data_IF_877828005376
#
_entry.id   IF_877828005376
#
_cell.length_a   1.000
_cell.length_b   1.000
_cell.length_c   1.000
_cell.angle_alpha   90.00
_cell.angle_beta   90.00
_cell.angle_gamma   90.00
#
_symmetry.space_group_name_H-M   'P 1'
#
loop_
_entity.id
_entity.type
_entity.pdbx_description
1 polymer ?
#
# COMPACT_ATOMS: atom_id res chain seq x y z
N UNK A 1 -28.67 -15.16 0.22
CA UNK A 1 -27.62 -14.68 1.18
C UNK A 1 -27.69 -13.66 2.11
N UNK A 2 -27.43 -13.84 3.43
CA UNK A 2 -27.48 -12.74 4.70
C UNK A 2 -26.43 -12.39 4.86
N UNK A 3 -26.23 -11.15 4.78
CA UNK A 3 -25.14 -10.72 5.10
C UNK A 3 -25.31 -9.23 6.30
N UNK A 4 -25.17 -10.12 7.37
CA UNK A 4 -25.96 -9.71 8.46
C UNK A 4 -24.48 -8.63 8.95
N UNK A 5 -23.39 -8.97 9.56
CA UNK A 5 -22.25 -8.09 9.65
C UNK A 5 -20.98 -8.48 9.31
N UNK A 6 -20.65 -7.25 8.78
CA UNK A 6 -19.32 -7.17 7.76
C UNK A 6 -18.09 -7.31 8.75
N UNK A 7 -17.44 -8.25 8.72
CA UNK A 7 -15.66 -8.37 9.04
C UNK A 7 -15.20 -7.84 8.10
N UNK A 8 -14.53 -6.96 8.23
CA UNK A 8 -13.69 -6.56 7.40
C UNK A 8 -12.03 -7.74 7.91
N UNK A 9 -11.76 -8.71 6.71
CA UNK A 9 -10.69 -9.15 6.64
C UNK A 9 -11.15 -11.16 6.80
N UNK A 10 -12.35 -11.48 7.26
CA UNK A 10 -12.17 -13.22 7.98
C UNK A 10 -11.91 -13.88 7.01
N UNK A 11 -10.85 -14.64 7.42
CA UNK A 11 -10.42 -15.94 6.63
C UNK A 11 -10.45 -17.06 7.55
N UNK A 12 -11.26 -17.82 7.62
CA UNK A 12 -11.54 -19.15 8.44
C UNK A 12 -12.40 -19.99 7.47
N UNK A 13 -11.16 -21.11 7.10
CA UNK A 13 -10.99 -22.19 6.07
C UNK A 13 -12.75 -22.83 5.93
N UNK A 14 -13.75 -22.52 5.38
CA UNK A 14 -15.39 -23.04 5.51
C UNK A 14 -16.42 -22.31 5.81
N UNK A 15 -15.85 -20.68 5.70
CA UNK A 15 -16.75 -20.17 6.24
C UNK A 15 -17.04 -18.34 5.61
N UNK A 16 -15.97 -18.54 4.65
CA UNK A 16 -15.04 -17.24 4.75
C UNK A 16 -15.84 -16.30 3.05
N UNK A 17 -16.20 -17.45 2.40
CA UNK A 17 -16.87 -16.69 1.13
C UNK A 17 -18.02 -15.74 1.32
N UNK A 18 -18.64 -16.04 2.21
CA UNK A 18 -20.09 -15.74 1.79
C UNK A 18 -19.61 -14.23 2.96
N UNK A 19 -18.66 -13.88 3.57
CA UNK A 19 -18.65 -12.18 4.18
C UNK A 19 -17.48 -11.03 3.60
N UNK A 20 -16.34 -12.31 2.81
CA UNK A 20 -15.56 -11.44 1.45
C UNK A 20 -16.83 -10.83 0.70
N UNK A 21 -17.12 -11.31 0.37
CA UNK A 21 -18.37 -11.58 -1.16
C UNK A 21 -19.38 -9.95 -0.55
N UNK A 22 -19.26 -9.62 0.48
CA UNK A 22 -19.96 -8.47 1.60
C UNK A 22 -19.50 -7.21 1.30
N UNK A 23 -17.90 -7.30 1.20
CA UNK A 23 -17.55 -5.91 1.32
C UNK A 23 -17.54 -5.24 -0.41
N UNK A 24 -17.06 -4.23 -0.25
CA UNK A 24 -17.58 -3.15 -1.41
C UNK A 24 -16.38 -3.40 -2.62
N UNK A 25 -15.18 -3.96 -1.99
CA UNK A 25 -14.41 -4.54 -3.20
C UNK A 25 -14.69 -5.65 -4.19
N UNK A 26 -15.40 -6.87 -3.64
CA UNK A 26 -15.87 -7.92 -4.10
C UNK A 26 -17.54 -7.92 -4.63
N UNK A 27 -18.24 -6.64 -3.98
CA UNK A 27 -19.39 -6.40 -4.88
C UNK A 27 -19.20 -5.46 -6.07
N UNK A 28 -18.04 -5.01 -6.36
CA UNK A 28 -17.37 -3.82 -7.35
C UNK A 28 -17.28 -5.26 -8.55
N UNK A 29 -16.52 -5.90 -8.03
CA UNK A 29 -15.74 -7.35 -9.44
C UNK A 29 -17.22 -7.87 -9.74
N UNK A 30 -18.27 -8.09 -8.98
CA UNK A 30 -19.72 -8.72 -9.18
C UNK A 30 -20.49 -7.42 -10.50
N UNK A 31 -20.68 -6.86 -9.65
CA UNK A 31 -21.42 -5.00 -10.91
C UNK A 31 -20.62 -4.75 -12.19
N UNK A 32 -19.16 -5.21 -12.11
CA UNK A 32 -18.69 -4.86 -13.35
C UNK A 32 -18.83 -6.24 -13.87
N UNK A 33 -18.51 -7.80 -13.69
CA UNK A 33 -18.61 -8.84 -14.43
C UNK A 33 -20.06 -9.42 -14.55
N UNK A 34 -21.50 -8.73 -13.58
CA UNK A 34 -22.54 -9.16 -14.12
C UNK A 34 -23.56 -8.20 -14.96
N UNK A 35 -22.93 -6.57 -14.59
CA UNK A 35 -23.62 -5.60 -15.23
C UNK A 35 -23.32 -5.25 -16.34
N UNK A 36 -21.91 -5.47 -16.75
CA UNK A 36 -21.28 -4.72 -17.93
C UNK A 36 -20.70 -6.27 -19.06
N UNK A 37 -20.69 -7.52 -18.08
CA UNK A 37 -19.66 -8.68 -19.07
C UNK A 37 -20.69 -9.91 -18.76
N UNK A 38 -22.48 -9.50 -18.95
CA UNK A 38 -23.46 -10.78 -18.95
C UNK A 38 -22.98 -11.79 -18.04
N UNK A 39 -22.04 -11.73 -16.77
CA UNK A 39 -21.57 -12.84 -15.98
C UNK A 39 -20.40 -13.29 -16.21
N UNK A 40 -19.68 -12.84 -17.27
CA UNK A 40 -18.44 -13.30 -17.71
C UNK A 40 -17.44 -12.77 -17.20
N UNK A 41 -16.31 -13.67 -16.53
CA UNK A 41 -15.12 -13.21 -15.24
C UNK A 41 -14.22 -12.51 -16.39
N UNK A 42 -14.89 -11.50 -16.58
CA UNK A 42 -13.46 -10.56 -17.38
C UNK A 42 -12.62 -9.36 -16.64
N UNK A 43 -13.54 -8.61 -15.05
CA UNK A 43 -12.77 -7.72 -13.80
C UNK A 43 -12.90 -8.69 -13.26
N UNK A 44 -11.44 -8.81 -12.32
CA UNK A 44 -10.69 -9.14 -11.02
C UNK A 44 -10.31 -8.09 -9.89
N UNK A 45 -10.67 -7.98 -8.91
CA UNK A 45 -10.77 -7.26 -7.66
C UNK A 45 -10.01 -8.00 -7.05
N UNK A 46 -8.98 -7.35 -6.60
CA UNK A 46 -8.11 -7.85 -5.31
C UNK A 46 -8.11 -6.87 -4.20
N UNK A 47 -8.55 -7.40 -3.12
CA UNK A 47 -8.38 -6.43 -2.03
C UNK A 47 -7.35 -6.43 -1.00
N UNK A 48 -6.25 -5.87 -1.28
CA UNK A 48 -5.03 -5.58 -0.45
C UNK A 48 -4.69 -4.56 1.08
N UNK A 49 -6.14 -4.54 1.55
CA UNK A 49 -6.41 -3.29 2.70
C UNK A 49 -5.61 -4.32 3.59
N UNK A 50 -5.20 -3.26 4.67
CA UNK A 50 -5.00 -3.89 6.04
C UNK A 50 -5.24 -2.56 7.23
N UNK A 51 -6.61 -3.45 7.63
CA UNK A 51 -7.51 -2.15 8.28
C UNK A 51 -6.09 -1.83 9.72
N UNK A 52 -6.78 -0.38 10.00
CA UNK A 52 -5.52 0.28 10.73
C UNK A 52 -4.26 0.61 10.13
N UNK A 53 -4.28 0.81 8.73
CA UNK A 53 -3.00 1.18 7.96
C UNK A 53 -3.47 2.43 7.07
N UNK A 54 -2.80 3.16 6.84
CA UNK A 54 -2.64 4.60 5.85
C UNK A 54 -2.05 4.80 4.70
N UNK A 55 -2.11 5.79 4.05
CA UNK A 55 -1.33 5.91 2.60
C UNK A 55 0.33 4.91 2.79
N UNK A 56 1.39 5.71 3.72
CA UNK A 56 2.37 5.36 4.07
C UNK A 56 2.45 3.65 3.92
N UNK A 57 1.34 2.99 4.98
CA UNK A 57 1.71 1.35 4.62
C UNK A 57 1.50 1.56 3.20
N UNK A 58 0.21 1.47 3.10
CA UNK A 58 -0.28 1.76 1.60
C UNK A 58 0.96 1.66 0.66
N UNK A 59 1.70 2.74 0.17
CA UNK A 59 2.80 2.80 -0.30
C UNK A 59 3.61 1.68 -0.35
N UNK A 60 4.10 1.58 0.96
CA UNK A 60 5.19 0.20 1.13
C UNK A 60 4.72 -0.97 0.68
N UNK A 61 3.65 -1.12 0.59
CA UNK A 61 3.38 -2.48 0.08
C UNK A 61 3.19 -2.20 -1.31
N UNK A 62 3.00 -1.23 -1.49
CA UNK A 62 3.30 -1.20 -3.42
C UNK A 62 4.60 -0.88 -3.65
N UNK A 63 6.08 -0.57 -3.33
CA UNK A 63 7.04 -0.11 -3.18
C UNK A 63 8.14 -1.06 -3.48
N UNK A 64 7.28 -2.22 -2.04
CA UNK A 64 7.81 -3.78 -1.95
C UNK A 64 7.57 -4.75 -2.28
N UNK A 65 6.65 -4.59 -3.59
CA UNK A 65 5.58 -5.76 -3.89
C UNK A 65 5.12 -6.73 -3.11
N UNK A 66 4.43 -6.34 -1.97
CA UNK A 66 4.47 -7.08 -0.64
C UNK A 66 2.73 -7.42 -0.85
N UNK A 67 2.65 -8.67 -2.47
CA UNK A 67 1.48 -8.49 -2.62
C UNK A 67 1.68 -10.11 -3.54
N UNK A 68 1.16 -10.89 -3.75
CA UNK A 68 0.71 -12.09 -4.77
C UNK A 68 1.48 -11.84 -5.94
N UNK A 69 2.11 -12.61 -6.72
CA UNK A 69 3.34 -12.84 -7.64
C UNK A 69 1.85 -12.39 -9.01
N UNK A 70 0.40 -12.54 -8.69
CA UNK A 70 -0.90 -12.41 -9.66
C UNK A 70 -1.38 -11.21 -9.80
N UNK A 71 -0.55 -9.82 -8.64
CA UNK A 71 -0.77 -8.73 -9.16
C UNK A 71 0.10 -7.98 -9.28
N UNK A 72 1.32 -8.26 -10.04
CA UNK A 72 2.81 -7.58 -10.34
C UNK A 72 2.02 -6.90 -11.13
N UNK A 73 1.54 -6.60 -12.12
CA UNK A 73 0.81 -5.50 -12.89
C UNK A 73 -0.56 -4.84 -13.34
N UNK A 74 -0.64 -4.55 -11.98
CA UNK A 74 -2.83 -4.56 -11.86
C UNK A 74 -3.15 -3.07 -13.17
N UNK A 75 -4.34 -3.07 -13.99
CA UNK A 75 -4.27 -2.16 -14.71
C UNK A 75 -4.81 -0.94 -14.22
N UNK A 76 -5.49 -1.45 -12.56
CA UNK A 76 -6.11 -0.11 -12.08
C UNK A 76 -5.43 -0.58 -11.01
N UNK A 77 -5.60 0.59 -9.77
CA UNK A 77 -4.88 0.56 -8.54
C UNK A 77 -5.79 1.78 -7.67
N UNK A 78 -6.92 1.25 -7.09
CA UNK A 78 -7.65 1.87 -5.95
C UNK A 78 -7.31 2.23 -4.80
N UNK A 79 -6.67 4.05 -4.81
CA UNK A 79 -6.46 3.85 -3.37
C UNK A 79 -7.79 3.81 -2.23
N UNK A 80 -8.10 3.64 -1.27
CA UNK A 80 -8.55 3.62 -0.44
C UNK A 80 -8.45 3.75 1.16
N UNK A 81 -7.63 4.78 1.31
CA UNK A 81 -6.91 5.28 3.11
C UNK A 81 -7.33 6.75 3.45
N UNK A 82 -8.37 7.11 2.92
CA UNK A 82 -8.93 8.44 3.77
C UNK A 82 -9.03 8.32 4.97
N UNK A 83 -10.01 7.86 5.51
CA UNK A 83 -10.55 7.26 7.00
C UNK A 83 -9.08 7.07 7.80
N UNK A 84 -7.81 6.63 7.66
CA UNK A 84 -7.30 6.28 7.78
C UNK A 84 -6.12 7.82 8.21
N UNK A 85 -5.75 8.24 6.81
CA UNK A 85 -5.06 9.35 6.86
C UNK A 85 -5.75 10.73 7.66
N UNK A 86 -6.95 10.73 7.14
CA UNK A 86 -7.90 12.01 8.44
C UNK A 86 -7.79 11.52 9.58
N UNK A 87 -6.90 10.78 10.13
CA UNK A 87 -6.62 10.35 11.79
C UNK A 87 -5.13 10.40 11.74
N UNK A 88 -4.51 11.02 11.01
CA UNK A 88 -2.76 11.41 10.99
C UNK A 88 -2.64 12.20 11.72
N UNK A 89 -1.85 12.62 12.65
CA UNK A 89 -1.77 13.35 13.88
C UNK A 89 -0.94 14.77 12.90
N UNK A 90 0.36 14.57 12.11
CA UNK A 90 0.71 15.47 10.92
C UNK A 90 -0.02 15.19 9.66
N UNK A 91 -1.09 15.84 9.58
CA UNK A 91 -1.69 16.13 8.46
C UNK A 91 -0.86 16.22 7.01
N UNK A 92 -0.10 17.17 7.49
CA UNK A 92 0.83 17.77 6.41
C UNK A 92 1.77 16.53 5.68
N UNK A 93 2.76 16.18 6.43
CA UNK A 93 2.86 14.39 5.93
C UNK A 93 2.14 13.65 5.70
N UNK A 94 1.01 13.25 5.98
CA UNK A 94 -0.35 12.68 5.39
C UNK A 94 0.20 13.33 3.78
N UNK A 95 -0.77 14.02 3.83
CA UNK A 95 -1.08 15.02 2.69
C UNK A 95 0.30 15.19 1.53
N UNK A 96 1.05 15.60 2.26
CA UNK A 96 2.21 16.08 0.74
C UNK A 96 3.29 14.96 0.39
N UNK A 97 3.65 13.66 1.65
CA UNK A 97 4.94 12.85 1.42
C UNK A 97 3.70 11.90 1.54
N UNK A 98 2.66 11.12 1.83
CA UNK A 98 2.57 10.16 2.38
C UNK A 98 1.27 9.47 0.94
N UNK A 99 0.28 10.48 0.60
CA UNK A 99 -0.76 10.25 -0.16
C UNK A 99 -0.02 10.51 -1.39
N UNK A 100 0.55 11.43 -2.29
CA UNK A 100 2.03 11.75 -3.30
C UNK A 100 2.56 10.31 -3.72
N UNK A 101 3.33 10.02 -2.15
CA UNK A 101 4.33 8.90 -2.44
C UNK A 101 3.25 7.42 -2.69
N UNK A 102 2.25 6.77 -2.53
CA UNK A 102 1.05 6.07 -2.48
C UNK A 102 1.25 6.35 -4.44
N UNK A 103 1.11 7.40 -4.79
CA UNK A 103 0.22 7.48 -6.23
C UNK A 103 2.11 7.33 -7.18
N UNK A 104 3.04 7.97 -6.43
CA UNK A 104 3.65 7.28 -7.57
C UNK A 104 4.11 5.59 -7.10
N UNK A 105 4.19 5.41 -5.98
CA UNK A 105 4.49 3.59 -5.94
C UNK A 105 3.55 2.98 -6.83
N UNK A 106 2.03 3.57 -6.94
CA UNK A 106 1.75 2.59 -7.90
C UNK A 106 1.93 2.94 -9.43
N UNK A 107 2.43 3.98 -10.36
CA UNK A 107 2.61 4.41 -11.28
C UNK A 107 4.01 3.26 -11.20
N UNK A 108 4.84 3.59 -10.03
CA UNK A 108 6.09 2.71 -11.02
C UNK A 108 6.00 0.85 -11.00
N UNK A 109 5.17 0.14 -10.32
CA UNK A 109 4.35 -0.84 -11.22
C UNK A 109 4.10 -1.42 -12.23
N UNK A 110 4.11 -0.44 -13.41
CA UNK A 110 4.28 -0.26 -14.49
C UNK A 110 5.17 0.90 -15.16
N UNK A 111 5.79 1.03 -14.72
CA UNK A 111 7.58 2.54 -14.70
C UNK A 111 7.03 3.00 -16.46
N UNK A 112 7.05 1.78 -17.44
CA UNK A 112 7.22 2.08 -18.55
C UNK A 112 5.69 1.45 -19.35
N UNK A 113 4.77 2.22 -18.82
CA UNK A 113 3.16 1.93 -19.06
C UNK A 113 2.89 3.42 -18.99
N UNK A 114 2.83 4.57 -19.75
CA UNK A 114 2.47 5.66 -20.00
C UNK A 114 1.10 6.07 -19.28
N UNK A 115 0.37 4.61 -19.38
CA UNK A 115 -0.93 5.26 -18.78
C UNK A 115 -1.61 3.66 -18.03
N UNK A 116 -0.77 2.88 -17.48
CA UNK A 116 -0.88 2.03 -16.38
C UNK A 116 0.00 1.86 -15.29
N UNK A 117 -0.39 1.59 -14.11
CA UNK A 117 -1.98 1.31 -13.80
C UNK A 117 -2.87 2.68 -13.65
N UNK A 118 -3.75 2.70 -13.75
CA UNK A 118 -4.97 3.79 -13.57
C UNK A 118 -5.15 3.68 -11.83
N UNK A 119 -4.59 5.06 -11.21
CA UNK A 119 -4.57 5.52 -10.05
C UNK A 119 -6.05 6.33 -9.72
N UNK A 120 -6.64 5.56 -8.73
CA UNK A 120 -7.90 6.21 -8.36
C UNK A 120 -8.04 6.44 -6.80
N UNK A 121 -8.49 7.73 -6.87
CA UNK A 121 -8.22 8.27 -5.47
C UNK A 121 -9.96 8.20 -4.67
N UNK A 122 -10.36 7.15 -3.88
CA UNK A 122 -11.15 6.92 -3.49
C UNK A 122 -11.24 7.43 -2.30
N UNK A 123 -12.68 8.33 -1.69
CA UNK A 123 -12.65 8.73 -0.36
C UNK A 123 -13.85 8.31 -0.01
N UNK A 124 -13.67 7.18 1.15
CA UNK A 124 -14.41 6.65 2.20
C UNK A 124 -14.94 7.41 2.96
N UNK A 125 -16.63 7.27 3.04
CA UNK A 125 -16.87 8.31 3.81
C UNK A 125 -16.85 7.61 5.28
N UNK A 126 -16.43 8.68 6.03
CA UNK A 126 -16.46 8.06 7.79
C UNK A 126 -17.58 9.33 8.11
N UNK A 127 -18.06 9.17 9.25
CA UNK A 127 -19.26 10.14 10.07
C UNK A 127 -18.48 11.15 11.06
N UNK A 128 -17.68 11.96 10.77
CA UNK A 128 -16.98 12.55 11.02
C UNK A 128 -16.19 13.99 10.04
N UNK A 129 -16.34 15.13 10.32
CA UNK A 129 -15.78 16.27 9.60
C UNK A 129 -14.47 16.63 9.75
N UNK A 130 -13.65 16.20 8.49
CA UNK A 130 -12.24 16.14 8.35
C UNK A 130 -12.40 16.83 7.02
N UNK A 131 -11.05 17.16 7.23
CA UNK A 131 -10.62 18.22 5.64
C UNK A 131 -9.92 17.16 5.11
N UNK A 132 -9.80 15.91 4.74
CA UNK A 132 -8.94 15.02 4.03
C UNK A 132 -9.58 14.97 2.61
N UNK A 133 -11.18 15.79 2.44
CA UNK A 133 -11.69 15.97 1.29
C UNK A 133 -11.14 16.53 0.24
N UNK A 134 -10.33 17.73 1.26
CA UNK A 134 -9.70 19.12 0.27
C UNK A 134 -8.24 18.46 -0.58
N UNK A 135 -7.67 17.49 0.78
CA UNK A 135 -6.07 16.71 -0.19
C UNK A 135 -6.49 15.63 -0.67
N UNK A 136 -7.72 15.03 -1.19
CA UNK A 136 -7.91 14.23 -2.03
C UNK A 136 -8.28 14.89 -3.45
N UNK A 137 -9.07 15.74 -3.07
CA UNK A 137 -9.24 16.43 -4.50
C UNK A 137 -7.63 17.10 -5.00
N UNK A 138 -7.13 17.66 -3.88
CA UNK A 138 -5.91 18.59 -4.33
C UNK A 138 -4.80 17.14 -5.35
N UNK A 139 -4.81 16.20 -4.17
CA UNK A 139 -3.58 15.28 -5.13
C UNK A 139 -4.89 14.76 -6.45
N UNK A 140 -5.94 14.51 -6.49
CA UNK A 140 -6.30 14.03 -7.79
C UNK A 140 -6.40 14.98 -8.60
N UNK A 141 -6.43 16.31 -8.72
CA UNK A 141 -6.35 17.22 -9.85
C UNK A 141 -4.61 17.37 -10.06
N UNK A 142 -3.98 17.32 -8.95
CA UNK A 142 -2.58 17.42 -8.91
C UNK A 142 -1.95 15.74 -10.02
N UNK A 143 -2.28 15.09 -9.87
CA UNK A 143 -1.87 13.85 -10.94
C UNK A 143 -2.90 13.51 -12.17
N UNK A 144 -3.80 14.15 -11.79
CA UNK A 144 -4.69 14.39 -13.09
C UNK A 144 -5.03 13.04 -12.64
N UNK A 145 -5.69 12.14 -11.81
CA UNK A 145 -6.47 11.41 -11.19
C UNK A 145 -7.86 11.32 -11.33
N UNK A 146 -8.97 10.13 -11.21
CA UNK A 146 -10.25 10.30 -10.84
C UNK A 146 -9.86 10.18 -9.15
N UNK A 147 -10.99 11.12 -9.04
CA UNK A 147 -10.95 11.28 -7.58
C UNK A 147 -12.74 11.04 -7.64
N UNK A 148 -13.10 9.94 -6.67
CA UNK A 148 -14.04 9.64 -6.07
C UNK A 148 -14.75 10.30 -4.99
N UNK A 149 -15.50 10.58 -4.40
CA UNK A 149 -16.07 11.50 -3.24
C UNK A 149 -17.61 10.52 -2.96
N UNK A 150 -16.97 9.37 -2.14
CA UNK A 150 -17.88 8.65 -1.03
C UNK A 150 -18.92 9.05 -0.57
N UNK A 151 -18.32 10.50 0.58
CA UNK A 151 -19.07 11.47 1.37
C UNK A 151 -19.93 12.18 0.64
N UNK A 152 -19.60 12.29 -0.59
CA UNK A 152 -20.44 13.11 -1.36
C UNK A 152 -21.92 12.63 -1.76
N UNK A 153 -21.75 11.34 -1.90
CA UNK A 153 -23.12 10.48 -2.09
C UNK A 153 -23.59 10.21 -0.61
N UNK A 154 -23.04 9.96 0.17
CA UNK A 154 -23.34 9.35 1.40
C UNK A 154 -23.85 10.47 2.64
N UNK A 155 -23.05 11.48 2.83
CA UNK A 155 -23.03 12.06 3.64
C UNK A 155 -24.66 13.22 4.44
N UNK A 156 -25.04 13.12 2.70
CA UNK A 156 -26.45 14.22 3.23
C UNK A 156 -27.02 13.30 3.31
N UNK A 157 -27.13 11.75 3.19
CA UNK A 157 -28.39 11.46 3.43
C UNK A 157 -28.33 11.05 5.18
N UNK A 158 -26.71 10.42 5.76
CA UNK A 158 -26.12 10.26 7.05
C UNK A 158 -26.47 11.48 7.55
N UNK A 159 -26.24 13.04 7.41
CA UNK A 159 -26.32 14.36 8.06
C UNK A 159 -27.57 14.54 8.56
N UNK A 160 -28.61 14.49 6.84
CA UNK A 160 -29.97 14.46 7.00
C UNK A 160 -31.20 14.12 8.20
N UNK A 161 -30.54 13.03 8.63
CA UNK A 161 -30.72 12.08 10.23
C UNK A 161 -32.17 12.03 9.92
N UNK A 162 -32.70 11.63 8.63
CA UNK A 162 -33.83 10.45 8.62
C UNK A 162 -34.02 10.49 9.71
N UNK A 163 -35.64 10.32 10.26
CA UNK A 163 -35.84 9.99 11.84
C UNK A 163 -35.91 8.32 12.18
N UNK A 164 -35.21 7.77 11.28
CA UNK A 164 -35.43 6.37 11.68
C UNK A 164 -33.76 5.83 11.81
N UNK A 165 -33.37 5.59 12.80
CA UNK A 165 -32.45 5.40 13.53
C UNK A 165 -31.46 3.71 12.74
N UNK A 166 -32.77 2.97 12.67
CA UNK A 166 -32.07 1.79 11.57
C UNK A 166 -31.52 1.98 10.32
N UNK A 167 -32.12 3.04 9.54
CA UNK A 167 -31.29 3.47 8.28
C UNK A 167 -29.69 3.99 8.38
N UNK A 168 -29.52 4.44 9.34
CA UNK A 168 -28.43 5.51 9.55
C UNK A 168 -27.47 4.01 10.01
N UNK A 169 -27.63 3.08 10.92
CA UNK A 169 -27.12 1.89 11.47
C UNK A 169 -27.03 0.97 10.25
N UNK A 170 -27.69 1.04 9.22
CA UNK A 170 -27.32 -0.09 7.93
C UNK A 170 -26.15 1.00 7.21
N UNK A 171 -26.05 2.16 7.36
CA UNK A 171 -25.18 2.61 5.98
C UNK A 171 -23.60 2.06 7.24
N UNK A 172 -23.51 3.01 8.29
CA UNK A 172 -22.10 3.35 9.32
C UNK A 172 -22.99 2.27 10.91
N UNK A 173 -21.23 1.64 11.26
CA UNK A 173 -21.85 1.02 12.30
C UNK A 173 -21.46 1.86 13.24
N UNK A 174 -22.29 1.38 15.02
CA UNK A 174 -22.20 2.05 15.87
C UNK A 174 -21.02 3.31 16.24
N UNK A 175 -20.01 2.86 15.74
CA UNK A 175 -18.65 3.95 16.06
C UNK A 175 -18.84 5.03 15.35
N UNK A 176 -19.10 5.15 14.13
CA UNK A 176 -18.78 6.09 12.58
C UNK A 176 -17.89 5.89 12.16
N UNK A 177 -17.23 5.00 12.14
CA UNK A 177 -16.29 4.71 11.15
C UNK A 177 -15.71 3.06 10.47
N UNK A 178 -16.64 2.11 10.36
CA UNK A 178 -16.51 1.24 9.17
C UNK A 178 -17.95 1.08 9.17
N UNK A 179 -18.34 1.20 7.47
CA UNK A 179 -19.49 1.12 7.13
C UNK A 179 -20.10 -0.28 7.43
N UNK A 180 -21.40 0.16 7.35
CA UNK A 180 -22.62 -0.49 7.37
C UNK A 180 -22.19 -1.68 6.21
N UNK A 181 -23.59 -2.56 5.70
CA UNK A 181 -23.92 -3.30 4.75
C UNK A 181 -24.35 -2.23 3.56
N UNK A 182 -25.19 -1.20 4.30
CA UNK A 182 -25.92 -0.35 2.77
C UNK A 182 -24.51 0.97 2.37
N UNK A 183 -23.39 1.06 3.25
CA UNK A 183 -22.28 1.98 3.04
C UNK A 183 -21.85 0.95 2.24
N UNK A 184 -21.22 -0.33 2.64
CA UNK A 184 -20.49 -1.45 1.40
C UNK A 184 -21.23 -1.49 0.09
N UNK A 185 -22.28 -1.84 0.00
CA UNK A 185 -23.30 -1.50 -1.02
C UNK A 185 -23.11 0.03 -2.11
N UNK A 186 -23.39 0.77 -0.96
CA UNK A 186 -23.09 2.36 -1.69
C UNK A 186 -21.91 2.81 -2.24
N UNK A 187 -20.75 2.27 -1.13
CA UNK A 187 -19.79 2.02 -2.12
C UNK A 187 -19.28 1.66 -3.54
N UNK A 188 -19.40 0.38 -3.29
CA UNK A 188 -19.47 -0.04 -4.78
C UNK A 188 -20.83 0.13 -5.90
N UNK A 189 -21.55 0.42 -5.75
CA UNK A 189 -22.20 1.34 -6.76
C UNK A 189 -21.45 2.72 -7.07
N UNK A 190 -21.25 3.58 -6.02
CA UNK A 190 -20.80 4.74 -6.48
C UNK A 190 -19.51 4.87 -6.96
N UNK A 191 -18.52 3.75 -7.01
CA UNK A 191 -17.57 3.53 -7.54
C UNK A 191 -17.42 2.97 -8.93
N UNK A 192 -18.42 2.21 -9.00
CA UNK A 192 -18.60 1.41 -10.10
C UNK A 192 -19.38 2.50 -11.12
N UNK A 193 -20.47 3.46 -11.09
CA UNK A 193 -20.91 4.63 -11.33
C UNK A 193 -19.75 5.54 -12.03
N UNK A 194 -18.89 5.90 -11.70
CA UNK A 194 -17.75 6.74 -12.02
C UNK A 194 -16.62 5.70 -13.03
N UNK A 195 -16.66 4.93 -12.68
CA UNK A 195 -15.78 4.27 -13.87
C UNK A 195 -17.17 3.94 -15.47
N UNK A 196 -18.20 3.74 -15.11
CA UNK A 196 -18.85 3.78 -16.28
C UNK A 196 -19.05 5.27 -16.99
N UNK A 197 -18.90 6.14 -16.16
CA UNK A 197 -19.03 7.26 -16.63
C UNK A 197 -17.91 8.06 -17.51
N UNK A 198 -16.85 7.27 -17.05
CA UNK A 198 -15.31 7.81 -17.56
C UNK A 198 -15.54 6.61 -18.56
N UNK A 199 -15.66 5.85 -18.55
CA UNK A 199 -15.67 4.96 -20.29
C UNK A 199 -16.76 5.55 -21.37
N UNK A 200 -18.20 6.28 -20.48
CA UNK A 200 -18.55 6.66 -21.81
C UNK A 200 -18.40 8.12 -22.06
N UNK A 201 -17.84 9.02 -21.45
CA UNK A 201 -17.02 10.19 -21.48
C UNK A 201 -15.73 9.80 -22.59
N UNK A 202 -15.17 9.03 -22.26
CA UNK A 202 -13.74 8.64 -23.33
C UNK A 202 -14.38 8.08 -24.97
N UNK A 203 -15.51 7.36 -24.56
CA UNK A 203 -15.97 6.64 -25.68
C UNK A 203 -16.38 8.01 -27.00
N UNK A 204 -17.63 8.94 -25.85
CA UNK A 204 -17.89 10.19 -26.94
C UNK A 204 -16.69 11.07 -27.15
N UNK A 205 -15.88 11.02 -26.58
CA UNK A 205 -14.65 12.05 -26.77
C UNK A 205 -13.81 11.48 -28.03
N UNK A 206 -13.59 10.07 -28.45
CA UNK A 206 -13.15 9.52 -29.38
C UNK A 206 -13.70 10.08 -30.70
N UNK A 207 -15.37 9.97 -30.11
CA UNK A 207 -16.01 10.47 -31.57
C UNK A 207 -16.82 11.65 -31.96
N UNK A 208 -16.12 12.81 -30.86
CA UNK A 208 -16.25 14.23 -31.58
C UNK A 208 -14.67 14.34 -31.96
N UNK A 209 -13.72 13.78 -31.59
CA UNK A 209 -12.05 14.17 -32.09
C UNK A 209 -11.93 13.88 -33.76
N UNK A 210 -12.80 12.24 -33.52
CA UNK A 210 -12.64 11.65 -34.98
C UNK A 210 -13.29 12.79 -36.14
N UNK A 211 -13.68 13.94 -35.96
CA UNK A 211 -13.81 14.57 -36.62
C UNK A 211 -13.02 16.08 -36.96
N UNK A 212 -13.01 16.38 -37.74
CA UNK A 212 -11.62 16.88 -38.29
C UNK A 212 -11.76 18.67 -38.19
N UNK A 213 -12.07 19.10 -37.22
CA UNK A 213 -12.30 20.36 -36.66
C UNK A 213 -11.27 20.34 -35.26
N UNK A 214 -10.03 21.16 -35.48
CA UNK A 214 -8.73 21.27 -34.74
C UNK A 214 -9.57 21.17 -32.96
N UNK A 215 -9.53 20.56 -32.58
CA UNK A 215 -10.09 20.39 -31.00
C UNK A 215 -8.02 20.57 -30.05
N UNK A 216 -8.13 21.68 -29.71
CA UNK A 216 -6.66 22.20 -28.96
C UNK A 216 -6.30 21.09 -28.12
N UNK A 217 -5.02 20.76 -28.51
CA UNK A 217 -4.01 19.53 -27.48
C UNK A 217 -5.22 19.74 -26.03
N UNK A 218 -5.23 18.55 -25.23
CA UNK A 218 -5.40 18.50 -23.67
C UNK A 218 -4.64 19.32 -23.02
N UNK A 219 -3.56 19.89 -23.16
CA UNK A 219 -2.25 20.77 -23.05
C UNK A 219 -3.27 22.23 -22.96
N UNK A 220 -3.93 22.39 -24.00
CA UNK A 220 -4.68 23.70 -23.50
C UNK A 220 -5.45 23.76 -22.86
N UNK A 221 -6.43 22.53 -22.16
CA UNK A 221 -7.24 22.56 -21.35
C UNK A 221 -6.56 22.70 -19.89
N UNK A 222 -5.65 21.80 -19.98
CA UNK A 222 -4.61 21.97 -18.85
C UNK A 222 -3.76 23.57 -18.33
N UNK A 223 -3.83 24.24 -19.44
CA UNK A 223 -3.27 24.93 -19.34
C UNK A 223 -4.18 26.46 -18.93
N UNK A 224 -5.57 26.61 -19.14
CA UNK A 224 -6.57 26.74 -18.41
C UNK A 224 -6.74 26.75 -17.08
N UNK A 225 -6.70 25.95 -16.34
CA UNK A 225 -6.75 25.74 -14.93
C UNK A 225 -4.87 26.27 -14.34
N UNK A 226 -5.43 27.52 -14.56
CA UNK A 226 -4.18 28.76 -14.25
C UNK A 226 -3.18 28.25 -13.07
N UNK A 227 -1.97 28.39 -12.98
CA UNK A 227 -0.96 28.29 -11.94
C UNK A 227 -1.53 28.65 -10.68
N UNK A 228 -1.70 27.81 -9.36
CA UNK A 228 -1.80 27.55 -8.05
C UNK A 228 -0.36 28.20 -7.61
N UNK A 229 -0.81 29.22 -7.57
CA UNK A 229 0.36 30.39 -7.02
C UNK A 229 0.85 30.02 -5.65
N UNK A 230 1.38 28.54 -4.81
CA UNK A 230 1.11 28.48 -3.80
C UNK A 230 2.37 29.46 -2.82
N UNK A 231 1.89 30.49 -1.68
CA UNK A 231 2.18 30.85 -0.62
C UNK A 231 3.23 29.57 0.06
N UNK A 232 5.03 29.77 -1.01
CA UNK A 232 5.78 29.10 0.13
C UNK A 232 5.84 27.50 -0.22
N UNK A 233 5.11 26.97 -0.82
CA UNK A 233 6.06 25.40 -1.44
C UNK A 233 6.50 25.24 -2.49
N UNK A 234 7.54 24.93 -2.42
CA UNK A 234 8.38 24.66 -3.78
C UNK A 234 7.66 24.22 -5.28
N UNK A 235 8.29 24.53 -6.03
CA UNK A 235 7.15 24.04 -7.59
C UNK A 235 7.12 22.85 -7.76
N UNK A 236 6.65 21.92 -6.78
CA UNK A 236 6.55 20.67 -6.96
C UNK A 236 6.11 19.84 -7.92
N UNK A 237 5.26 20.62 -8.91
CA UNK A 237 4.82 20.63 -10.44
C UNK A 237 6.34 20.01 -11.13
N UNK A 238 7.51 20.90 -10.86
CA UNK A 238 8.52 20.63 -11.41
C UNK A 238 9.61 19.36 -11.00
N UNK A 239 8.87 18.96 -9.61
CA UNK A 239 9.36 17.63 -9.27
C UNK A 239 8.97 16.30 -9.61
N UNK A 240 7.50 16.36 -9.86
CA UNK A 240 6.80 15.48 -10.40
C UNK A 240 7.16 15.59 -11.81
N UNK A 241 7.76 16.40 -12.47
CA UNK A 241 8.02 16.07 -13.83
C UNK A 241 9.25 15.71 -14.54
N UNK A 242 10.13 16.06 -13.08
CA UNK A 242 11.34 15.20 -13.07
C UNK A 242 11.32 14.14 -12.51
N UNK A 243 10.62 13.42 -12.40
CA UNK A 243 9.49 11.99 -11.76
C UNK A 243 9.46 11.48 -13.32
N UNK A 244 8.49 12.13 -13.85
CA UNK A 244 8.27 11.45 -15.18
C UNK A 244 9.65 11.60 -15.99
N UNK A 245 10.11 12.36 -16.05
CA UNK A 245 11.32 12.25 -17.00
C UNK A 245 12.28 11.44 -16.64
N UNK A 246 12.52 10.73 -15.58
CA UNK A 246 13.73 9.98 -14.85
C UNK A 246 12.78 8.81 -14.96
N UNK A 247 11.45 8.29 -14.65
CA UNK A 247 10.40 7.11 -15.23
C UNK A 247 10.91 6.69 -16.67
N UNK A 248 10.87 7.71 -17.74
CA UNK A 248 10.88 7.79 -19.26
C UNK A 248 12.34 7.42 -19.47
N UNK A 249 13.44 7.78 -18.92
CA UNK A 249 14.66 7.82 -19.17
C UNK A 249 14.69 6.19 -19.14
N UNK A 250 14.44 5.56 -17.29
CA UNK A 250 14.66 4.17 -17.16
C UNK A 250 14.19 3.51 -18.11
N UNK A 251 12.87 3.24 -18.58
CA UNK A 251 11.96 2.70 -19.81
C UNK A 251 13.09 2.86 -21.00
N UNK A 252 13.60 3.93 -21.31
CA UNK A 252 14.41 4.12 -22.79
C UNK A 252 15.57 2.70 -22.24
N UNK A 253 16.16 3.08 -21.01
CA UNK A 253 17.72 2.12 -20.80
C UNK A 253 16.88 0.67 -21.40
N UNK A 254 15.75 0.12 -19.92
CA UNK A 254 15.46 -1.05 -20.35
C UNK A 254 14.93 -1.45 -21.88
N UNK A 255 14.18 -0.95 -22.76
CA UNK A 255 14.18 -1.33 -23.68
C UNK A 255 15.63 -1.44 -24.59
N UNK A 256 16.43 -0.80 -24.45
CA UNK A 256 17.72 -0.65 -25.00
C UNK A 256 18.49 -2.02 -24.42
N UNK A 257 17.92 -2.40 -23.19
CA UNK A 257 19.11 -3.43 -22.56
C UNK A 257 18.42 -4.74 -23.02
N UNK A 258 16.96 -4.93 -23.46
CA UNK A 258 16.14 -5.81 -24.38
C UNK A 258 16.85 -5.52 -25.95
N UNK A 259 16.61 -4.90 -26.04
CA UNK A 259 17.30 -4.70 -27.70
C UNK A 259 18.96 -5.46 -28.11
N UNK A 260 19.59 -5.37 -27.23
CA UNK A 260 20.78 -5.73 -27.20
C UNK A 260 20.80 -7.31 -27.11
N UNK A 261 20.12 -7.47 -25.93
CA UNK A 261 20.22 -9.09 -25.49
C UNK A 261 19.48 -9.94 -27.04
N UNK A 262 18.59 -9.35 -27.62
CA UNK A 262 18.27 -10.03 -29.05
C UNK A 262 19.11 -10.41 -30.30
N UNK A 263 19.90 -9.57 -30.09
CA UNK A 263 21.40 -9.54 -31.36
C UNK A 263 21.45 -10.71 -31.49
N UNK A 264 21.47 -11.95 -30.11
CA UNK A 264 21.83 -13.26 -30.28
C UNK A 264 20.96 -14.44 -31.33
N UNK A 265 21.47 -14.38 -32.41
CA UNK A 265 20.47 -14.63 -33.91
C UNK A 265 19.86 -16.05 -33.58
N UNK A 266 19.30 -16.42 -32.71
CA UNK A 266 18.72 -18.29 -32.25
C UNK A 266 17.06 -18.04 -31.76
N UNK A 267 16.27 -18.05 -33.19
CA UNK A 267 15.02 -18.38 -32.75
C UNK A 267 14.11 -17.20 -32.29
N UNK A 268 13.43 -16.34 -33.65
CA UNK A 268 12.34 -15.54 -33.18
C UNK A 268 10.91 -16.54 -32.36
N UNK A 269 10.76 -16.70 -31.01
CA UNK A 269 9.34 -17.09 -30.74
C UNK A 269 9.28 -15.40 -29.89
N UNK A 270 7.87 -14.84 -30.58
CA UNK A 270 7.46 -13.93 -29.96
C UNK A 270 6.70 -14.32 -28.31
N UNK A 271 7.67 -14.91 -27.44
CA UNK A 271 7.14 -15.05 -26.38
C UNK A 271 7.48 -13.50 -25.67
N UNK A 272 6.23 -12.56 -25.31
CA UNK A 272 6.59 -11.74 -24.55
C UNK A 272 7.19 -11.88 -23.33
N UNK A 273 8.91 -11.49 -23.54
CA UNK A 273 9.65 -11.36 -22.37
C UNK A 273 9.13 -10.68 -21.55
N UNK A 274 8.21 -11.15 -20.61
CA UNK A 274 8.03 -10.69 -19.03
C UNK A 274 9.21 -11.45 -18.37
N UNK A 275 10.36 -10.74 -18.71
CA UNK A 275 11.78 -9.83 -17.87
C UNK A 275 10.87 -10.06 -16.47
N UNK A 276 10.82 -11.21 -15.37
CA UNK A 276 10.54 -11.32 -14.10
C UNK A 276 11.44 -10.27 -13.64
N UNK A 277 10.40 -9.28 -13.41
CA UNK A 277 11.15 -7.82 -12.64
C UNK A 277 12.05 -8.32 -11.56
N UNK A 278 12.81 -8.40 -11.00
CA UNK A 278 13.75 -8.68 -10.12
C UNK A 278 13.05 -7.76 -8.49
N UNK A 279 12.62 -8.80 -7.84
CA UNK A 279 12.03 -8.29 -6.78
C UNK A 279 13.05 -7.14 -5.78
N UNK A 280 11.68 -6.37 -5.83
CA UNK A 280 12.58 -4.86 -5.08
C UNK A 280 13.53 -4.80 -3.69
N UNK A 281 13.36 -6.06 -3.54
CA UNK A 281 13.99 -6.68 -2.17
C UNK A 281 14.73 -7.91 -1.82
N UNK A 282 15.69 -7.84 -1.14
CA UNK A 282 16.62 -9.11 -1.07
C UNK A 282 15.81 -9.88 0.04
N UNK A 283 14.99 -9.23 1.25
CA UNK A 283 14.40 -9.97 2.19
C UNK A 283 13.00 -8.96 2.07
N UNK A 284 12.01 -9.88 2.42
CA UNK A 284 10.56 -8.80 2.32
C UNK A 284 9.32 -9.73 2.80
N UNK A 285 8.44 -9.28 3.49
CA UNK A 285 7.28 -9.98 3.94
C UNK A 285 6.55 -8.52 4.34
N UNK A 286 5.62 -9.17 4.92
CA UNK A 286 4.03 -8.67 5.58
C UNK A 286 3.17 -9.45 5.59
N UNK A 287 2.17 -9.30 7.06
CA UNK A 287 1.17 -10.38 7.22
C UNK A 287 0.05 -9.47 6.65
N UNK A 288 -0.28 -10.27 5.66
CA UNK A 288 -1.59 -9.80 5.18
C UNK A 288 -2.57 -10.97 4.26
N UNK A 289 -3.96 -10.94 4.55
CA UNK A 289 -5.05 -11.94 4.43
C UNK A 289 -5.00 -12.83 2.50
N UNK A 290 -4.15 -11.66 2.07
CA UNK A 290 -3.80 -11.98 0.48
C UNK A 290 -2.33 -12.34 0.13
N UNK A 291 -1.48 -12.41 1.13
CA UNK A 291 -0.11 -12.75 1.14
C UNK A 291 0.44 -13.76 0.93
N UNK A 292 1.35 -14.58 0.69
CA UNK A 292 1.62 -15.74 0.90
C UNK A 292 1.53 -15.86 2.50
N UNK A 293 1.73 -14.31 3.55
CA UNK A 293 2.10 -14.72 4.96
C UNK A 293 0.61 -14.33 6.01
N UNK A 294 0.02 -15.46 6.20
CA UNK A 294 -1.21 -15.17 6.21
C UNK A 294 -1.08 -15.50 8.03
N UNK A 295 -0.80 -16.54 8.85
CA UNK A 295 -1.07 -16.89 9.48
C UNK A 295 0.36 -16.89 10.65
N UNK A 296 0.56 -17.06 11.95
CA UNK A 296 1.30 -16.94 12.74
C UNK A 296 2.22 -18.32 12.33
N UNK A 297 2.18 -19.35 11.85
CA UNK A 297 2.86 -20.20 11.19
C UNK A 297 3.77 -19.82 10.17
N UNK A 298 2.98 -18.98 8.90
CA UNK A 298 3.95 -18.31 8.09
C UNK A 298 4.57 -17.53 8.45
N UNK A 299 4.59 -16.76 8.99
CA UNK A 299 5.61 -15.94 9.95
C UNK A 299 6.83 -16.31 10.57
N UNK A 300 6.69 -17.61 11.32
CA UNK A 300 7.56 -18.05 11.83
C UNK A 300 8.28 -19.34 10.74
N UNK A 301 7.57 -19.64 9.81
CA UNK A 301 8.21 -20.39 8.54
C UNK A 301 9.30 -19.00 7.88
N UNK A 302 8.95 -17.70 8.20
CA UNK A 302 9.65 -16.89 6.80
C UNK A 302 10.70 -16.42 7.88
N UNK A 303 10.49 -16.45 9.12
CA UNK A 303 11.67 -15.13 10.11
C UNK A 303 12.87 -16.47 10.15
N UNK A 304 12.37 -17.70 10.35
CA UNK A 304 13.34 -18.85 10.17
C UNK A 304 14.24 -18.84 9.32
N UNK A 305 14.05 -18.10 8.15
CA UNK A 305 15.12 -18.65 7.12
C UNK A 305 16.30 -17.52 7.40
N UNK A 306 16.32 -16.21 8.10
CA UNK A 306 17.53 -15.79 8.39
C UNK A 306 17.43 -15.35 9.60
N UNK A 307 16.92 -16.09 10.77
CA UNK A 307 16.98 -16.12 12.13
C UNK A 307 18.14 -16.71 12.47
N UNK A 308 19.13 -15.83 13.85
CA UNK A 308 20.16 -16.51 13.79
C UNK A 308 19.99 -17.01 15.39
N UNK A 309 19.30 -16.01 16.42
CA UNK A 309 18.92 -16.07 17.77
C UNK A 309 17.99 -15.50 17.85
N UNK A 310 16.74 -16.07 19.15
CA UNK A 310 15.48 -15.60 19.34
C UNK A 310 15.47 -16.17 20.98
N UNK A 311 15.76 -14.51 21.89
CA UNK A 311 14.82 -14.73 22.95
C UNK A 311 13.67 -14.08 23.58
N UNK A 312 12.29 -14.29 23.66
CA UNK A 312 11.52 -13.70 24.10
C UNK A 312 10.33 -13.51 23.07
N UNK A 313 10.50 -13.81 21.74
CA UNK A 313 10.28 -13.76 20.95
C UNK A 313 8.88 -14.47 19.96
N UNK A 314 7.86 -14.71 19.42
CA UNK A 314 7.15 -15.88 18.94
C UNK A 314 6.30 -15.17 18.09
N UNK A 315 6.12 -15.80 16.73
CA UNK A 315 4.66 -15.02 15.81
C UNK A 315 3.97 -15.87 16.31
N UNK A 316 3.07 -15.32 16.66
CA UNK A 316 1.82 -14.90 17.32
C UNK A 316 0.55 -14.53 16.48
N UNK A 317 -1.45 -15.18 16.83
CA UNK A 317 -2.03 -14.24 16.58
C UNK A 317 -3.07 -14.88 15.28
N UNK A 318 -4.27 -14.42 14.48
CA UNK A 318 -4.94 -15.06 13.53
C UNK A 318 -5.33 -13.68 12.61
N UNK A 319 -5.25 -14.80 11.91
CA UNK A 319 -5.14 -13.51 10.27
C UNK A 319 -6.29 -12.35 10.34
N UNK A 320 -6.87 -12.65 11.36
CA UNK A 320 -7.84 -11.45 11.49
C UNK A 320 -8.62 -11.06 12.77
N UNK A 321 -8.44 -12.18 13.82
CA UNK A 321 -9.00 -11.89 14.93
C UNK A 321 -8.21 -11.54 15.58
N UNK A 322 -7.96 -10.48 16.51
CA UNK A 322 -6.71 -9.71 18.12
C UNK A 322 -6.65 -11.29 18.31
N UNK A 323 -5.64 -11.29 19.03
CA UNK A 323 -4.49 -10.77 18.10
C UNK A 323 -4.41 -10.63 16.82
N UNK A 324 -3.72 -10.26 15.84
CA UNK A 324 -3.76 -10.45 14.37
C UNK A 324 -2.31 -10.72 13.98
N UNK A 325 -1.89 -11.86 13.44
CA UNK A 325 -0.88 -12.38 13.17
C UNK A 325 0.23 -11.53 12.97
N UNK A 326 1.11 -11.69 13.42
CA UNK A 326 3.11 -11.49 13.14
C UNK A 326 3.85 -11.92 14.27
N UNK A 327 5.05 -11.04 14.80
CA UNK A 327 6.19 -11.29 14.99
C UNK A 327 5.96 -10.68 16.62
N UNK A 328 5.95 -10.99 17.71
CA UNK A 328 5.42 -10.85 19.20
C UNK A 328 6.67 -10.63 20.18
N UNK A 329 7.19 -9.74 20.54
CA UNK A 329 7.21 -9.83 22.48
C UNK A 329 6.30 -9.24 23.06
N UNK A 330 6.57 -10.28 24.31
CA UNK A 330 5.61 -10.27 25.44
C UNK A 330 6.46 -10.36 26.58
N UNK A 331 7.68 -9.80 26.41
CA UNK A 331 8.81 -10.02 27.88
C UNK A 331 9.96 -8.55 27.98
N UNK A 332 9.75 -8.30 28.67
CA UNK A 332 10.87 -7.23 29.18
C UNK A 332 12.00 -7.64 28.51
N UNK A 333 13.01 -7.15 27.76
CA UNK A 333 14.45 -7.16 27.34
C UNK A 333 14.47 -8.80 26.41
N UNK A 334 13.31 -8.55 25.29
CA UNK A 334 13.16 -9.51 24.61
C UNK A 334 13.70 -9.34 23.10
N UNK A 335 15.24 -10.36 22.77
CA UNK A 335 15.61 -9.72 21.34
C UNK A 335 15.64 -10.99 20.75
N UNK A 336 16.13 -10.60 19.30
CA UNK A 336 16.29 -11.90 18.15
C UNK A 336 17.43 -11.00 17.38
N UNK A 337 18.23 -11.59 16.86
CA UNK A 337 19.24 -11.57 15.48
C UNK A 337 18.76 -12.26 14.15
N UNK A 338 19.06 -11.61 13.23
CA UNK A 338 18.58 -11.89 11.74
C UNK A 338 20.37 -11.74 11.16
N UNK A 339 20.06 -12.40 10.00
CA UNK A 339 21.46 -12.79 8.85
C UNK A 339 20.72 -12.66 7.38
N UNK A 340 20.72 -11.80 7.25
CA UNK A 340 20.34 -11.67 5.47
C UNK A 340 21.26 -11.03 4.37
N UNK A 341 21.64 -12.60 3.78
CA UNK A 341 22.79 -12.67 2.67
C UNK A 341 22.27 -11.64 1.41
N UNK A 342 23.01 -10.54 1.26
CA UNK A 342 22.18 -9.18 -0.07
C UNK A 342 22.56 -9.88 -1.54
N UNK A 343 20.79 -9.95 -2.26
CA UNK A 343 20.67 -10.88 -3.25
C UNK A 343 20.82 -9.81 -4.46
N UNK A 344 21.11 -8.65 -3.91
CA UNK A 344 20.94 -7.15 -4.41
C UNK A 344 21.28 -6.38 -4.03
N UNK A 345 22.05 -4.90 -4.97
CA UNK A 345 21.94 -3.73 -3.57
C UNK A 345 20.80 -3.37 -2.76
N UNK A 346 21.10 -3.18 -1.56
CA UNK A 346 19.76 -3.18 -0.62
C UNK A 346 20.57 -2.14 0.16
N UNK A 347 19.55 -0.89 0.22
CA UNK A 347 20.09 0.40 1.11
C UNK A 347 19.15 0.45 2.27
N UNK A 348 18.08 -0.17 2.56
CA UNK A 348 16.94 0.76 3.25
C UNK A 348 16.47 -0.85 3.94
N UNK A 349 16.07 -1.12 5.01
CA UNK A 349 15.14 -1.32 6.06
C UNK A 349 13.99 -1.03 6.53
N UNK A 350 13.05 -1.05 6.42
CA UNK A 350 11.80 -0.85 6.87
C UNK A 350 11.47 -1.80 7.57
N UNK A 351 10.55 -1.33 8.89
CA UNK A 351 10.05 -2.62 9.58
C UNK A 351 8.63 -1.66 10.20
N UNK A 352 7.52 -2.69 9.51
CA UNK A 352 5.97 -2.52 9.64
C UNK A 352 5.81 -2.71 10.85
N UNK A 353 5.91 -2.21 12.16
CA UNK A 353 5.60 -1.94 13.08
C UNK A 353 4.12 -1.36 13.49
N UNK A 354 3.34 -2.25 14.80
CA UNK A 354 1.98 -2.15 15.30
C UNK A 354 2.06 -1.23 16.32
N UNK A 355 1.28 0.19 15.98
CA UNK A 355 1.56 0.89 17.65
C UNK A 355 -0.30 1.20 18.27
N UNK A 356 0.06 0.93 19.19
CA UNK A 356 -1.01 0.89 20.03
C UNK A 356 -0.82 1.89 21.20
N UNK A 357 -2.89 2.11 21.49
CA UNK A 357 -2.70 2.61 22.59
C UNK A 357 -3.56 1.77 24.40
N UNK A 358 -3.06 0.15 23.76
CA UNK A 358 -3.15 -0.56 25.32
C UNK A 358 -1.97 -0.16 25.95
N UNK A 359 -2.31 -0.53 27.20
CA UNK A 359 -1.62 -0.51 28.73
C UNK A 359 -0.14 -1.43 28.37
N UNK A 360 -0.04 -2.29 27.68
CA UNK A 360 1.05 -3.39 27.45
C UNK A 360 1.92 -2.49 26.56
N UNK A 361 1.24 -1.48 25.68
CA UNK A 361 2.35 -1.20 24.64
C UNK A 361 3.01 0.44 25.41
N UNK A 362 2.42 0.72 26.19
CA UNK A 362 3.12 2.29 27.24
C UNK A 362 4.69 1.97 27.22
N UNK A 363 5.25 2.82 27.19
CA UNK A 363 6.52 2.97 26.91
C UNK A 363 7.67 1.80 26.22
N UNK A 364 7.01 1.26 25.28
CA UNK A 364 7.70 0.18 24.45
C UNK A 364 8.59 0.90 23.80
N UNK A 365 9.72 0.91 23.88
CA UNK A 365 10.71 0.97 22.66
C UNK A 365 11.93 -0.27 22.45
N UNK A 366 11.99 -0.52 20.84
CA UNK A 366 12.68 -1.39 20.31
C UNK A 366 14.07 -0.29 19.66
N UNK A 367 14.75 -1.00 20.24
CA UNK A 367 16.38 -1.02 19.52
C UNK A 367 16.63 -1.68 18.67
N UNK A 368 17.14 -1.22 17.27
CA UNK A 368 17.19 -1.96 16.47
C UNK A 368 18.82 -1.44 16.05
N UNK A 369 19.85 -2.65 16.07
CA UNK A 369 21.47 -2.41 15.59
C UNK A 369 21.36 -2.94 14.44
N UNK A 370 22.18 -2.41 13.69
CA UNK A 370 22.02 -3.29 11.76
C UNK A 370 24.02 -2.77 11.69
N UNK A 371 24.43 -3.77 11.28
CA UNK A 371 25.84 -4.10 10.64
C UNK A 371 25.52 -4.62 9.16
N UNK A 372 27.04 -4.15 8.50
CA UNK A 372 26.93 -5.00 7.29
C UNK A 372 28.19 -5.50 7.47
N UNK A 373 28.01 -6.93 6.97
CA UNK A 373 29.37 -7.86 6.85
C UNK A 373 29.70 -7.95 5.16
N UNK A 374 31.13 -7.01 4.50
CA UNK A 374 31.56 -7.14 3.42
C UNK A 374 31.70 -8.15 2.93
N UNK A 375 31.61 -8.70 1.87
CA UNK A 375 32.30 -10.09 1.32
C UNK A 375 33.90 -10.05 0.80
N UNK A 376 34.90 -10.05 1.82
CA UNK A 376 35.95 -10.03 1.35
C UNK A 376 36.68 -8.76 2.12
N UNK A 377 37.64 -9.49 3.49
CA UNK A 377 39.16 -10.33 3.12
C UNK A 377 38.90 -11.66 4.15
N UNK A 378 40.09 -12.54 4.25
CA UNK A 378 39.71 -13.53 5.21
C UNK A 378 40.48 -13.63 6.33
N UNK A 379 39.17 -14.12 7.10
CA UNK A 379 39.31 -15.05 8.43
C UNK A 379 38.64 -14.00 9.35
N UNK A 380 38.26 -12.83 9.48
CA UNK A 380 37.40 -12.21 10.33
C UNK A 380 36.11 -11.48 9.76
N UNK A 381 34.92 -11.76 9.78
CA UNK A 381 34.32 -11.02 9.26
C UNK A 381 34.26 -9.26 10.16
N UNK A 382 35.04 -8.68 9.20
CA UNK A 382 35.45 -7.52 9.98
C UNK A 382 34.16 -6.37 10.15
N UNK A 383 33.52 -6.35 11.26
CA UNK A 383 32.28 -5.15 11.10
C UNK A 383 32.51 -3.93 10.80
N UNK A 384 32.28 -3.74 9.72
CA UNK A 384 32.74 -2.51 9.08
C UNK A 384 31.77 -1.12 9.55
N UNK A 385 31.02 -1.33 10.33
CA UNK A 385 29.83 -0.04 10.53
C UNK A 385 28.62 -0.47 10.91
N UNK A 386 28.15 0.52 12.10
CA UNK A 386 27.01 -0.39 12.74
C UNK A 386 25.85 1.31 12.80
N UNK A 387 24.51 0.61 12.92
CA UNK A 387 23.90 2.19 13.29
C UNK A 387 23.01 1.40 14.02
N UNK A 388 22.35 2.88 15.06
CA UNK A 388 21.20 2.24 15.32
C UNK A 388 20.02 2.75 15.40
N UNK A 389 19.06 2.18 15.53
CA UNK A 389 17.29 2.95 15.69
C UNK A 389 16.81 2.69 16.34
N UNK A 390 15.64 3.30 16.81
CA UNK A 390 14.89 3.12 17.83
C UNK A 390 13.22 3.04 17.30
N UNK A 391 12.22 2.48 17.52
CA UNK A 391 10.87 2.62 17.12
C UNK A 391 10.17 2.49 18.58
N UNK A 392 9.21 3.56 18.63
CA UNK A 392 8.05 3.29 19.70
C UNK A 392 6.85 2.69 19.25
N UNK A 393 6.21 1.82 20.01
CA UNK A 393 5.19 0.86 19.99
C UNK A 393 4.34 1.36 20.22
N UNK A 394 4.07 2.85 21.16
CA UNK A 394 2.70 3.29 21.69
C UNK A 394 2.48 4.27 21.05
N UNK A 395 0.88 4.71 21.05
CA UNK A 395 0.46 6.13 20.66
C UNK A 395 -1.26 5.86 21.61
N UNK A 396 -0.93 7.74 21.38
CA UNK A 396 -2.34 7.83 22.58
C UNK A 396 -3.83 7.94 21.25
N UNK A 397 -3.70 7.58 20.04
CA UNK A 397 -4.79 6.94 18.99
C UNK A 397 -6.04 5.93 19.77
N UNK A 398 -6.94 6.24 19.90
CA UNK A 398 -7.97 5.18 20.67
C UNK A 398 -8.01 3.98 19.26
N UNK A 399 -7.24 3.29 18.20
CA UNK A 399 -7.21 2.61 17.03
C UNK A 399 -5.80 1.74 17.44
N UNK A 400 -5.45 0.69 17.19
CA UNK A 400 -4.05 0.24 17.17
C UNK A 400 -4.26 0.58 15.03
N UNK A 401 -2.62 0.91 14.83
CA UNK A 401 -2.68 1.15 13.09
C UNK A 401 -0.96 0.76 13.35
N UNK A 402 -0.65 0.49 11.98
CA UNK A 402 0.73 -0.06 11.41
C UNK A 402 1.09 1.10 10.94
N UNK A 403 2.60 1.21 11.45
CA UNK A 403 3.65 2.14 10.79
C UNK A 403 4.58 1.42 9.83
N UNK A 404 5.29 2.18 8.55
CA UNK A 404 6.41 1.68 8.23
C UNK A 404 7.33 2.60 8.83
N UNK A 405 8.13 2.07 9.17
CA UNK A 405 9.74 2.83 9.98
C UNK A 405 10.83 2.47 9.02
N UNK A 406 11.33 3.27 7.65
CA UNK A 406 11.94 2.99 6.95
C UNK A 406 13.68 3.79 7.39
N UNK A 407 14.37 2.99 7.22
CA UNK A 407 15.84 3.32 7.58
C UNK A 407 17.12 3.26 6.96
N UNK A 408 18.11 4.22 6.40
CA UNK A 408 18.66 3.82 5.77
C UNK A 408 20.02 2.46 6.11
N UNK A 409 20.81 1.84 5.55
CA UNK A 409 21.58 0.67 6.21
C UNK A 409 22.81 1.83 6.47
N UNK A 410 23.74 1.29 6.94
CA UNK A 410 25.10 1.87 7.15
C UNK A 410 26.30 2.03 5.94
N UNK A 411 26.79 2.88 5.97
CA UNK A 411 27.75 2.94 4.82
C UNK A 411 26.74 2.97 3.34
N UNK A 412 25.45 3.61 3.32
CA UNK A 412 25.06 3.90 2.39
C UNK A 412 24.50 2.08 1.37
N UNK A 413 24.60 1.18 2.02
CA UNK A 413 23.74 0.15 1.87
C UNK A 413 24.75 -1.20 1.72
N UNK A 414 24.23 -2.15 1.48
CA UNK A 414 24.65 -3.38 1.25
C UNK A 414 25.16 -3.86 -0.44
N UNK A 415 26.20 -4.32 -0.67
CA UNK A 415 26.12 -5.02 -2.46
C UNK A 415 25.60 -6.26 -2.04
N UNK A 416 25.74 -7.09 -3.69
CA UNK A 416 25.23 -8.09 -4.03
C UNK A 416 26.24 -9.58 -3.02
N UNK A 417 26.47 -10.08 -2.08
CA UNK A 417 27.11 -11.12 -1.93
C UNK A 417 27.10 -10.34 -0.19
N UNK A 418 27.37 -9.60 -0.15
CA UNK A 418 27.22 -8.94 1.35
C UNK A 418 26.47 -9.58 2.37
N UNK A 419 26.67 -9.67 3.63
CA UNK A 419 25.72 -10.01 4.79
C UNK A 419 25.13 -8.68 5.59
N UNK A 420 24.01 -8.98 5.97
CA UNK A 420 23.07 -8.06 6.64
C UNK A 420 22.95 -8.65 8.46
N UNK A 421 23.58 -7.90 9.31
CA UNK A 421 23.21 -8.28 10.12
C UNK A 421 21.78 -7.18 11.44
N UNK A 422 21.33 -8.40 11.76
CA UNK A 422 20.58 -6.93 12.53
C UNK A 422 20.09 -7.25 14.00
N UNK A 423 20.39 -6.70 14.80
CA UNK A 423 19.54 -7.07 16.28
C UNK A 423 19.23 -6.22 16.65
N UNK A 424 17.91 -6.86 17.01
CA UNK A 424 16.56 -6.09 17.85
C UNK A 424 16.34 -6.75 19.00
N UNK A 425 16.05 -5.18 20.08
CA UNK A 425 16.08 -5.44 21.32
C UNK A 425 15.44 -4.63 22.05
N UNK A 426 14.12 -5.19 22.83
CA UNK A 426 12.99 -4.54 23.29
C UNK A 426 13.66 -3.75 24.86
N UNK A 427 13.71 -2.29 24.81
CA UNK A 427 15.01 -1.61 25.77
C UNK A 427 13.94 -1.37 27.04
N UNK A 428 12.96 -1.19 26.52
CA UNK A 428 11.39 -0.66 27.46
C UNK A 428 10.57 -1.13 26.79
N UNK A 429 9.53 -1.24 27.71
CA UNK A 429 7.95 -2.00 27.99
C UNK A 429 8.52 -3.86 28.54
N UNK A 430 7.30 -3.94 27.70
CA UNK A 430 7.24 -5.62 27.74
C UNK A 430 6.82 -6.12 25.95
N UNK A 431 6.04 -5.39 25.59
CA UNK A 431 4.65 -5.75 24.20
C UNK A 431 5.02 -5.06 23.37
N UNK A 432 5.62 -5.77 22.05
CA UNK A 432 5.95 -5.09 20.90
C UNK A 432 5.53 -6.13 19.70
N UNK A 433 4.82 -5.32 18.47
CA UNK A 433 4.19 -6.35 16.94
C UNK A 433 5.03 -5.53 16.00
N UNK A 434 6.03 -6.56 15.28
CA UNK A 434 6.55 -6.61 13.93
C UNK A 434 5.11 -7.63 12.53
N UNK A 435 4.94 -6.69 12.26
CA UNK A 435 3.70 -7.07 11.36
C UNK A 435 4.39 -7.29 9.65
N UNK A 436 6.16 -7.13 9.89
CA UNK A 436 6.26 -7.04 8.48
C UNK A 436 7.77 -6.68 8.38
N UNK A 437 8.98 -7.29 7.91
CA UNK A 437 9.97 -6.56 7.53
C UNK A 437 10.56 -6.58 5.92
N UNK A 438 11.26 -5.84 5.47
CA UNK A 438 11.70 -5.25 4.24
C UNK A 438 12.88 -4.76 4.41
N UNK A 439 13.58 -5.32 3.09
CA UNK A 439 15.45 -4.72 2.98
C UNK A 439 15.23 -4.87 1.56
N UNK A 440 15.62 -3.65 1.11
CA UNK A 440 15.30 -3.25 -0.22
C UNK A 440 16.10 -1.99 -0.92
N UNK A 441 16.06 -1.98 -2.35
CA UNK A 441 16.72 -0.64 -2.45
C UNK A 441 16.54 0.30 -2.77
N UNK A 442 15.02 1.00 -2.75
CA UNK A 442 14.27 1.58 -2.22
C UNK A 442 13.72 2.32 -1.33
#
# INVERSE_FOLDING_TARGET
MACGINHVGITQPGWVRQYTECAWPARLEHLFNRVLFQGKEVVKVSNLAVGGSNSEVGKAVLEYHLFPDAFDQPDIVIWSHAANDAQEKDKERAFFESIPGFVNAAHNLRICDDHLPLVVMNEEFFGQDNDISGAIYKASNWFGLMGISQRNVISHKTFAKFDNDDYVNSIIDAKGVHPGMGGHIGASWTVFYNFISAFTDACDYRRVSSSPTSIASPDVAAKKIGPYKENGYGDISSEWKKHQDKVREMCARQEQEVSTSNNDETAATTTTSNQQLHPPCTYAFMVNPMTSIRTSGDVNKKMNEVLISNTGWNAEGFPVKQPRAGFYAKEPNAHFSLKIDASMETKYMTIMSMKSYGDNFKDTILEVDVQIQRKGDAAEEEVVKSSKYEVTGYHETKTSIHIPHKFELPDGGAEKGDSIVVNFRLVSGSYFKIAGLAFCRY
#
